data_IF_747290234413
#
_entry.id   IF_747290234413
#
_cell.length_a   1.000
_cell.length_b   1.000
_cell.length_c   1.000
_cell.angle_alpha   90.00
_cell.angle_beta   90.00
_cell.angle_gamma   90.00
#
_symmetry.space_group_name_H-M   'P 1'
#
loop_
_entity.id
_entity.type
_entity.pdbx_description
1 polymer ?
#
# COMPACT_ATOMS: atom_id res chain seq x y z
N UNK A 1 -22.64 12.29 6.41
CA UNK A 1 -21.67 10.85 7.02
C UNK A 1 -21.95 9.32 6.22
N UNK A 2 -23.81 9.00 6.39
CA UNK A 2 -23.82 7.80 5.89
C UNK A 2 -23.67 7.77 3.58
N UNK A 3 -23.08 8.96 3.19
CA UNK A 3 -22.71 9.18 1.89
C UNK A 3 -21.54 9.01 1.68
N UNK A 4 -20.95 9.20 2.63
CA UNK A 4 -19.20 9.22 2.85
C UNK A 4 -17.97 8.26 2.97
N UNK A 5 -19.68 6.93 3.66
CA UNK A 5 -18.98 5.19 4.04
C UNK A 5 -19.71 4.74 3.18
N UNK A 6 -20.97 5.29 1.62
CA UNK A 6 -21.29 4.34 1.13
C UNK A 6 -20.22 4.28 -0.26
N UNK A 7 -19.44 5.57 0.00
CA UNK A 7 -18.34 6.07 -1.05
C UNK A 7 -17.08 5.35 -0.68
N UNK A 8 -16.56 5.21 0.54
CA UNK A 8 -15.20 4.29 1.06
C UNK A 8 -16.05 3.29 0.60
N UNK A 9 -16.79 2.25 0.75
CA UNK A 9 -17.11 1.10 0.33
C UNK A 9 -17.56 0.99 -1.31
N UNK A 10 -18.11 2.11 -1.69
CA UNK A 10 -17.63 2.28 -3.79
C UNK A 10 -16.41 1.81 -3.89
N UNK A 11 -15.74 3.19 -3.34
CA UNK A 11 -14.18 3.06 -3.85
C UNK A 11 -13.42 1.69 -3.44
N UNK A 12 -13.99 0.66 -2.51
CA UNK A 12 -12.79 0.02 -2.18
C UNK A 12 -13.30 -1.10 -3.18
N UNK A 13 -14.27 -1.35 -3.79
CA UNK A 13 -15.04 -2.20 -4.24
C UNK A 13 -15.36 -1.84 -6.00
N UNK A 14 -15.45 -1.09 -5.96
CA UNK A 14 -14.78 -0.51 -7.84
C UNK A 14 -13.59 -0.31 -8.59
N UNK A 15 -13.32 -1.21 -9.30
CA UNK A 15 -11.77 -1.10 -9.98
C UNK A 15 -12.45 -0.80 -11.58
N UNK A 16 -13.76 -0.87 -11.72
CA UNK A 16 -14.89 -0.24 -12.83
C UNK A 16 -15.68 1.29 -12.86
N UNK A 17 -15.35 2.24 -13.63
CA UNK A 17 -15.86 3.71 -14.05
C UNK A 17 -15.03 4.31 -12.66
N UNK A 18 -13.84 4.63 -12.58
CA UNK A 18 -13.32 5.90 -12.10
C UNK A 18 -13.78 6.85 -13.89
N UNK A 19 -14.18 7.64 -12.82
CA UNK A 19 -14.23 9.32 -14.22
C UNK A 19 -13.04 9.78 -13.73
N UNK A 20 -11.82 10.37 -14.28
CA UNK A 20 -11.02 11.13 -14.25
C UNK A 20 -11.29 12.39 -13.57
N UNK A 21 -10.91 12.49 -12.09
CA UNK A 21 -11.21 14.02 -11.63
C UNK A 21 -10.00 14.51 -11.79
N UNK A 22 -10.39 15.48 -12.72
CA UNK A 22 -9.18 16.73 -12.96
C UNK A 22 -7.73 16.14 -13.05
N UNK A 23 -7.17 15.23 -13.95
CA UNK A 23 -5.47 15.56 -14.40
C UNK A 23 -5.19 17.48 -14.34
N UNK A 24 -5.25 17.36 -12.83
CA UNK A 24 -4.52 19.27 -13.38
C UNK A 24 -3.08 17.97 -12.68
N UNK A 25 -2.34 18.79 -14.39
CA UNK A 25 -0.45 18.74 -14.10
C UNK A 25 -0.10 17.69 -12.97
N UNK A 26 -0.40 16.48 -12.97
CA UNK A 26 0.76 15.84 -12.03
C UNK A 26 1.61 15.43 -12.63
N UNK A 27 3.17 15.77 -12.41
CA UNK A 27 4.49 14.95 -12.77
C UNK A 27 4.10 13.71 -12.53
N UNK A 28 4.69 12.59 -13.01
CA UNK A 28 5.14 10.99 -12.05
C UNK A 28 5.85 11.70 -10.79
N UNK A 29 5.58 11.43 -9.83
CA UNK A 29 5.97 11.74 -8.46
C UNK A 29 7.55 11.12 -8.10
N UNK A 30 8.54 11.70 -7.80
CA UNK A 30 10.31 11.12 -7.45
C UNK A 30 9.97 10.01 -6.88
N UNK A 31 11.14 9.32 -7.60
CA UNK A 31 11.08 7.71 -7.60
C UNK A 31 11.28 7.35 -5.73
N UNK A 32 11.08 6.49 -5.53
CA UNK A 32 10.47 5.83 -3.96
C UNK A 32 11.40 6.14 -3.67
N UNK A 33 12.84 5.61 -3.41
CA UNK A 33 13.99 6.00 -2.68
C UNK A 33 14.38 7.61 -2.20
N UNK A 34 13.91 8.45 -3.14
CA UNK A 34 13.80 9.85 -3.23
C UNK A 34 13.29 9.67 -1.87
N UNK A 35 12.03 9.85 -2.05
CA UNK A 35 11.01 9.93 -1.29
C UNK A 35 10.91 9.66 0.03
N UNK A 36 11.42 8.11 0.02
CA UNK A 36 11.76 7.68 1.59
C UNK A 36 12.92 8.54 2.28
N UNK A 37 14.28 8.58 1.70
CA UNK A 37 15.00 8.88 2.28
C UNK A 37 14.85 10.72 2.82
N UNK A 38 14.05 11.40 2.17
CA UNK A 38 13.44 12.80 2.26
C UNK A 38 12.36 12.78 3.49
N UNK A 39 11.32 11.78 3.60
CA UNK A 39 10.61 11.65 4.45
C UNK A 39 11.10 11.18 5.73
N UNK A 40 11.71 9.83 5.60
CA UNK A 40 12.85 9.57 7.08
C UNK A 40 13.22 10.87 7.73
N UNK A 41 14.02 11.77 7.11
CA UNK A 41 14.61 12.81 7.61
C UNK A 41 13.67 13.50 8.28
N UNK A 42 12.73 13.82 7.53
CA UNK A 42 11.30 14.97 7.75
C UNK A 42 10.94 14.57 9.31
N UNK A 43 10.52 12.81 8.62
CA UNK A 43 9.50 12.15 10.17
C UNK A 43 10.57 12.15 11.51
N UNK A 44 11.88 12.17 11.51
CA UNK A 44 12.63 12.33 12.50
C UNK A 44 12.64 13.45 13.27
N UNK A 45 12.64 14.33 12.46
CA UNK A 45 12.11 16.11 12.92
C UNK A 45 10.81 16.42 13.09
N UNK A 46 10.01 15.26 13.02
CA UNK A 46 8.41 16.10 13.70
C UNK A 46 7.84 16.47 12.92
N UNK A 47 8.35 16.81 11.52
CA UNK A 47 7.29 17.61 10.16
C UNK A 47 6.26 17.07 9.95
N UNK A 48 5.59 15.67 10.38
CA UNK A 48 4.27 15.34 10.15
C UNK A 48 3.57 14.96 11.42
N UNK A 49 4.08 15.03 12.84
CA UNK A 49 3.52 15.27 13.85
C UNK A 49 1.88 15.59 13.93
N UNK A 50 1.74 16.99 13.38
CA UNK A 50 0.20 17.30 13.11
C UNK A 50 -0.67 16.45 12.18
N UNK A 51 0.08 16.14 11.37
CA UNK A 51 -0.95 15.08 10.60
C UNK A 51 -1.03 13.81 10.54
N UNK A 52 -0.18 13.44 11.54
CA UNK A 52 -0.15 11.72 12.21
C UNK A 52 -1.44 11.80 13.54
N UNK A 53 -1.23 13.22 13.94
CA UNK A 53 -2.19 13.41 15.39
C UNK A 53 -3.29 13.29 14.50
N UNK A 54 -3.78 13.74 13.94
CA UNK A 54 -4.93 14.23 13.08
C UNK A 54 -5.67 13.35 12.46
N UNK A 55 -5.06 12.58 11.48
CA UNK A 55 -5.38 11.51 10.93
C UNK A 55 -5.77 10.20 12.02
N UNK A 56 -4.82 10.03 13.16
CA UNK A 56 -5.06 9.43 14.42
C UNK A 56 -6.61 9.56 15.32
N UNK A 57 -6.71 10.61 15.28
CA UNK A 57 -8.28 11.52 16.32
C UNK A 57 -9.37 11.10 14.93
N UNK A 58 -9.30 11.32 14.10
CA UNK A 58 -9.78 10.92 12.73
C UNK A 58 -10.53 9.41 13.03
N UNK A 59 -9.25 8.33 13.23
CA UNK A 59 -9.64 6.86 12.92
C UNK A 59 -9.97 6.72 13.93
N UNK A 60 -10.10 7.57 15.84
CA UNK A 60 -10.58 6.65 16.74
C UNK A 60 -12.34 7.29 16.85
N UNK A 61 -12.60 8.62 16.32
CA UNK A 61 -13.59 9.61 16.37
C UNK A 61 -14.32 8.08 15.51
N UNK A 62 -13.78 7.46 13.84
CA UNK A 62 -14.71 7.00 13.53
C UNK A 62 -14.86 5.35 13.64
N UNK A 63 -14.04 4.99 14.55
CA UNK A 63 -14.04 4.14 15.56
C UNK A 63 -15.48 4.07 16.94
N UNK A 64 -15.44 4.97 17.72
CA UNK A 64 -16.55 5.30 18.87
C UNK A 64 -17.79 5.66 17.57
N UNK A 65 -17.63 5.90 16.23
CA UNK A 65 -18.65 5.83 15.84
C UNK A 65 -19.64 4.36 14.96
N UNK A 66 -18.61 3.55 15.56
CA UNK A 66 -18.79 1.73 15.16
C UNK A 66 -18.57 1.77 13.54
N UNK A 67 -17.73 2.90 13.05
CA UNK A 67 -18.11 2.58 11.13
C UNK A 67 -17.28 1.58 10.58
N UNK A 68 -15.54 1.44 12.04
CA UNK A 68 -14.30 0.73 11.59
C UNK A 68 -15.10 -0.61 11.51
N UNK A 69 -15.77 -1.05 12.18
CA UNK A 69 -16.08 -2.36 12.67
C UNK A 69 -17.06 -2.93 11.12
N UNK A 70 -17.80 -1.98 10.65
CA UNK A 70 -18.71 -2.22 9.22
C UNK A 70 -17.92 -2.10 7.89
N UNK A 71 -16.58 -1.34 8.24
CA UNK A 71 -15.83 -1.32 7.11
C UNK A 71 -14.46 -2.73 7.23
N UNK A 72 -14.49 -3.00 8.23
CA UNK A 72 -13.41 -4.50 8.27
C UNK A 72 -14.50 -6.03 8.56
N UNK A 73 -15.79 -5.80 8.86
CA UNK A 73 -16.44 -6.74 8.47
C UNK A 73 -16.53 -7.12 7.02
N UNK A 74 -16.57 -5.61 6.14
CA UNK A 74 -17.01 -5.91 4.43
C UNK A 74 -16.03 -6.55 3.71
N UNK A 75 -14.45 -5.52 4.36
CA UNK A 75 -13.19 -6.30 3.71
C UNK A 75 -12.97 -8.33 3.90
N UNK A 76 -12.96 -8.21 5.05
CA UNK A 76 -13.27 -9.35 5.37
C UNK A 76 -14.04 -10.51 4.73
N UNK A 77 -15.55 -10.42 4.04
CA UNK A 77 -16.29 -10.81 3.54
C UNK A 77 -15.76 -11.11 2.12
N UNK A 78 -15.00 -10.08 1.79
CA UNK A 78 -14.66 -9.79 0.34
C UNK A 78 -13.17 -10.51 0.13
N UNK A 79 -12.52 -11.04 0.83
CA UNK A 79 -11.14 -11.56 0.45
C UNK A 79 -11.54 -13.16 0.36
N UNK A 80 -10.40 -13.67 -1.12
CA UNK A 80 -9.86 -14.55 -1.62
C UNK A 80 -8.78 -15.55 -0.21
N UNK A 81 -9.36 -16.83 0.43
CA UNK A 81 -8.63 -17.22 1.33
C UNK A 81 -6.80 -17.06 0.68
N UNK A 82 -6.05 -17.10 -0.41
CA UNK A 82 -4.88 -16.74 -0.90
C UNK A 82 -4.97 -15.65 -0.53
N UNK A 83 -5.22 -14.73 -0.24
CA UNK A 83 -4.89 -12.96 -0.37
C UNK A 83 -4.40 -12.94 1.33
N UNK A 84 -5.21 -14.17 2.00
CA UNK A 84 -4.68 -14.31 3.67
C UNK A 84 -3.26 -14.79 3.69
N UNK A 85 -2.97 -15.51 2.81
CA UNK A 85 -1.86 -16.57 2.68
C UNK A 85 -0.56 -15.85 2.32
N UNK A 86 -0.62 -15.01 1.77
CA UNK A 86 0.29 -13.97 0.79
C UNK A 86 1.08 -14.20 0.12
N UNK A 87 0.83 -15.01 -0.80
CA UNK A 87 0.80 -15.67 -2.15
C UNK A 87 0.99 -14.47 -3.17
N UNK A 88 0.88 -13.62 -3.29
CA UNK A 88 0.80 -12.30 -4.29
C UNK A 88 1.31 -11.39 -4.29
N UNK A 89 2.87 -11.38 -4.37
CA UNK A 89 3.67 -10.40 -3.97
C UNK A 89 3.39 -9.72 -5.56
N UNK A 90 2.72 -8.32 -5.72
CA UNK A 90 2.60 -7.58 -6.76
C UNK A 90 4.05 -7.24 -7.50
N UNK A 91 5.54 -7.18 -6.29
CA UNK A 91 6.64 -6.87 -6.86
C UNK A 91 7.29 -8.04 -7.75
N UNK A 92 6.97 -9.05 -7.77
CA UNK A 92 7.65 -10.11 -8.67
C UNK A 92 7.10 -10.96 -9.86
N UNK A 93 6.46 -10.48 -10.69
CA UNK A 93 5.37 -10.41 -11.81
C UNK A 93 6.67 -10.56 -12.99
N UNK A 94 7.73 -11.40 -13.01
CA UNK A 94 8.95 -11.84 -13.73
C UNK A 94 8.34 -11.20 -15.47
N UNK A 95 7.18 -12.05 -15.90
CA UNK A 95 6.89 -11.36 -17.26
C UNK A 95 6.46 -9.65 -17.23
N UNK A 96 5.91 -9.50 -16.43
CA UNK A 96 5.63 -7.96 -16.52
C UNK A 96 7.26 -6.78 -16.15
N UNK A 97 7.62 -7.38 -15.14
CA UNK A 97 8.90 -6.77 -14.75
C UNK A 97 10.29 -6.89 -16.02
N UNK A 98 9.83 -7.86 -17.20
CA UNK A 98 11.05 -8.35 -18.16
C UNK A 98 10.25 -7.18 -19.12
N UNK A 99 8.78 -7.22 -19.55
CA UNK A 99 8.64 -6.38 -20.29
C UNK A 99 8.34 -4.69 -19.74
N UNK A 100 8.63 -4.47 -18.80
CA UNK A 100 8.74 -3.00 -18.03
C UNK A 100 10.10 -3.17 -18.30
N UNK A 101 11.27 -3.27 -18.12
CA UNK A 101 12.67 -3.33 -18.19
C UNK A 101 12.85 -2.58 -19.73
N UNK A 102 12.38 -4.04 -20.29
CA UNK A 102 13.09 -3.45 -22.41
C UNK A 102 12.60 -2.17 -22.60
N UNK A 103 11.38 -1.53 -21.81
CA UNK A 103 10.57 -0.40 -22.77
C UNK A 103 11.61 1.11 -21.92
N UNK A 104 11.92 0.88 -20.50
CA UNK A 104 13.08 1.95 -20.22
C UNK A 104 14.28 1.93 -20.02
N UNK A 105 14.98 1.01 -20.91
CA UNK A 105 16.53 0.45 -21.03
C UNK A 105 16.94 2.10 -22.39
N UNK A 106 16.23 2.29 -22.91
CA UNK A 106 16.66 3.51 -24.19
C UNK A 106 16.40 4.51 -23.50
N UNK A 107 15.69 4.80 -22.32
CA UNK A 107 15.56 6.26 -21.72
C UNK A 107 15.78 6.07 -20.08
N UNK A 108 16.97 5.70 -19.68
CA UNK A 108 17.01 5.54 -18.31
C UNK A 108 16.93 6.91 -17.47
N UNK A 109 17.05 8.09 -18.20
CA UNK A 109 16.89 9.31 -17.43
C UNK A 109 15.33 9.82 -16.76
N UNK A 110 14.31 9.45 -17.95
CA UNK A 110 12.91 9.79 -17.31
C UNK A 110 13.03 9.01 -16.06
N UNK A 111 12.42 9.72 -15.22
CA UNK A 111 11.29 9.34 -13.62
C UNK A 111 10.56 7.74 -14.07
N UNK A 112 9.94 7.89 -15.06
CA UNK A 112 9.33 6.16 -14.72
C UNK A 112 10.35 5.01 -14.71
N UNK A 113 11.28 5.68 -15.98
CA UNK A 113 12.81 4.59 -15.60
C UNK A 113 13.44 3.97 -15.01
N UNK A 114 13.45 5.22 -13.75
CA UNK A 114 13.79 5.04 -12.56
C UNK A 114 13.36 4.38 -11.59
N UNK A 115 11.70 4.30 -11.96
CA UNK A 115 11.01 3.55 -11.06
C UNK A 115 10.79 2.10 -11.43
N UNK A 116 10.91 1.97 -12.47
CA UNK A 116 10.88 0.42 -13.22
C UNK A 116 12.33 -0.28 -12.57
N UNK A 117 12.96 0.71 -12.75
CA UNK A 117 14.46 0.04 -12.22
C UNK A 117 14.60 0.18 -10.56
N UNK A 118 13.61 1.05 -10.05
CA UNK A 118 13.90 0.57 -8.17
C UNK A 118 13.21 -0.95 -7.97
N UNK A 119 11.82 -1.59 -8.96
CA UNK A 119 11.27 -1.92 -8.38
C UNK A 119 11.68 -3.40 -8.67
N UNK A 120 13.18 -3.31 -9.65
CA UNK A 120 13.92 -4.68 -10.28
C UNK A 120 15.24 -4.96 -8.98
N UNK A 121 15.34 -3.69 -8.61
CA UNK A 121 16.67 -4.03 -8.17
C UNK A 121 16.81 -3.90 -6.74
N UNK A 122 15.49 -3.91 -6.28
CA UNK A 122 15.74 -4.38 -4.64
C UNK A 122 15.07 -5.76 -4.27
N UNK A 123 15.97 -6.68 -4.16
CA UNK A 123 15.22 -8.03 -3.81
C UNK A 123 15.72 -8.14 -2.40
N UNK A 124 14.33 -8.45 -2.26
CA UNK A 124 14.50 -8.96 -0.52
C UNK A 124 14.91 -10.24 -0.91
N UNK A 125 15.49 -10.77 0.10
CA UNK A 125 15.84 -12.10 0.63
C UNK A 125 14.38 -12.49 0.57
N UNK A 126 14.15 -14.03 0.58
CA UNK A 126 13.05 -15.16 0.49
C UNK A 126 12.17 -15.29 1.98
N UNK A 127 13.04 -15.31 2.89
CA UNK A 127 12.62 -14.74 4.23
C UNK A 127 11.81 -13.17 4.66
N UNK A 128 12.94 -12.64 4.48
CA UNK A 128 12.29 -10.78 4.88
C UNK A 128 10.92 -11.19 3.61
N UNK A 129 11.25 -11.28 2.42
CA UNK A 129 9.36 -11.28 1.78
C UNK A 129 8.37 -11.87 2.20
N UNK A 130 8.75 -13.34 2.98
CA UNK A 130 8.11 -14.26 3.44
C UNK A 130 7.37 -13.31 4.82
N UNK A 131 7.99 -12.23 5.34
CA UNK A 131 7.81 -11.79 6.68
C UNK A 131 7.19 -10.75 6.12
N UNK A 132 7.20 -9.86 4.95
CA UNK A 132 6.41 -8.91 4.92
C UNK A 132 5.00 -9.62 4.49
N UNK A 133 5.06 -10.19 3.84
CA UNK A 133 3.61 -11.01 3.24
C UNK A 133 2.98 -11.71 4.50
N UNK A 134 3.68 -11.52 5.25
CA UNK A 134 2.92 -12.48 6.59
C UNK A 134 2.54 -11.32 7.36
N UNK A 135 3.09 -9.82 7.39
CA UNK A 135 2.83 -8.71 8.08
C UNK A 135 1.55 -8.29 7.68
N UNK A 136 1.73 -8.29 5.98
CA UNK A 136 0.38 -7.86 5.54
C UNK A 136 -1.19 -8.40 5.29
N UNK A 137 -0.77 -10.23 5.37
CA UNK A 137 -1.52 -10.51 5.72
C UNK A 137 -2.57 -10.38 6.75
N UNK A 138 -1.96 -9.88 8.54
CA UNK A 138 -2.42 -9.75 9.55
C UNK A 138 -3.42 -8.64 9.80
N UNK A 139 -3.39 -7.53 8.39
CA UNK A 139 -4.29 -6.37 8.71
C UNK A 139 -5.70 -6.80 8.47
N UNK A 140 -6.17 -7.91 7.62
CA UNK A 140 -7.17 -8.67 7.94
C UNK A 140 -7.51 -9.56 9.04
N UNK A 141 -6.35 -9.89 9.65
CA UNK A 141 -7.39 -10.82 10.96
C UNK A 141 -7.32 -9.58 12.27
N UNK A 142 -9.32 -10.63 12.70
CA UNK A 142 -9.40 -9.49 13.82
C UNK A 142 -8.93 -9.91 14.90
N UNK A 143 -8.25 -8.66 15.28
CA UNK A 143 -7.48 -8.47 16.65
C UNK A 143 -8.66 -9.35 17.87
N UNK A 144 -8.64 -10.77 18.27
CA UNK A 144 -9.78 -11.41 19.17
C UNK A 144 -9.46 -10.61 20.20
N UNK A 145 -10.70 -10.26 20.99
CA UNK A 145 -10.77 -9.46 22.19
C UNK A 145 -9.66 -9.85 23.18
N UNK A 146 -8.96 -10.76 23.21
CA UNK A 146 -7.65 -10.72 24.22
C UNK A 146 -6.87 -9.95 22.85
N UNK A 147 -6.59 -8.61 23.32
CA UNK A 147 -5.09 -7.65 23.10
C UNK A 147 -3.61 -7.72 23.53
N UNK A 148 -3.75 -9.29 24.32
CA UNK A 148 -3.11 -9.60 25.19
C UNK A 148 -1.99 -10.16 24.28
N UNK A 149 -1.68 -10.47 23.48
CA UNK A 149 -0.47 -11.61 22.34
C UNK A 149 -0.04 -10.70 21.97
N UNK A 150 1.10 -10.81 21.55
CA UNK A 150 2.40 -9.93 20.63
C UNK A 150 1.49 -9.84 19.07
N UNK A 151 0.86 -11.05 18.79
CA UNK A 151 0.95 -10.59 17.39
C UNK A 151 -0.88 -10.02 17.15
N UNK A 152 -1.68 -10.05 18.53
CA UNK A 152 -3.38 -9.77 18.41
C UNK A 152 -2.49 -7.94 18.59
N UNK A 153 -1.52 -7.70 18.99
CA UNK A 153 -1.07 -6.23 19.14
C UNK A 153 -0.72 -5.77 17.32
N UNK A 154 0.43 -6.52 17.01
CA UNK A 154 0.62 -6.50 15.67
C UNK A 154 -0.57 -6.61 14.62
N UNK A 155 -1.32 -7.20 14.37
CA UNK A 155 -2.36 -7.39 13.66
C UNK A 155 -3.32 -5.83 13.92
N UNK A 156 -3.91 -5.49 14.89
CA UNK A 156 -4.19 -4.25 15.43
C UNK A 156 -3.73 -3.38 14.82
N UNK A 157 -2.37 -3.16 15.05
CA UNK A 157 -1.00 -2.18 14.34
C UNK A 157 -1.71 -2.24 13.02
N UNK A 158 -1.13 -3.49 11.99
CA UNK A 158 -1.52 -3.84 10.91
C UNK A 158 -2.58 -2.83 10.05
N UNK A 159 -4.25 -3.31 10.80
CA UNK A 159 -5.13 -2.86 10.58
C UNK A 159 -5.26 -1.48 10.55
N UNK A 160 -4.91 -0.81 11.82
CA UNK A 160 -5.05 0.25 11.69
C UNK A 160 -4.36 1.30 10.72
N UNK A 161 -3.31 0.73 10.35
CA UNK A 161 -2.81 1.49 9.34
C UNK A 161 -2.91 1.38 7.84
N UNK A 162 -3.91 0.46 7.51
CA UNK A 162 -4.16 0.11 6.34
C UNK A 162 -5.43 0.96 6.44
N UNK A 163 -6.08 0.96 7.58
CA UNK A 163 -7.55 1.49 7.56
C UNK A 163 -7.03 3.37 7.54
N UNK A 164 -6.04 4.10 7.80
CA UNK A 164 -5.30 5.00 7.61
C UNK A 164 -5.05 5.55 6.21
N UNK A 165 -4.20 4.71 5.73
CA UNK A 165 -3.80 4.82 4.33
C UNK A 165 -5.37 4.56 3.22
N UNK A 166 -6.32 4.05 3.62
CA UNK A 166 -7.37 4.10 2.66
C UNK A 166 -8.37 5.19 2.93
N UNK A 167 -8.50 6.07 3.78
CA UNK A 167 -8.69 7.16 4.51
C UNK A 167 -7.64 8.29 3.82
N UNK A 168 -6.84 8.48 3.69
CA UNK A 168 -5.62 8.87 3.23
C UNK A 168 -6.01 9.37 1.50
N UNK A 169 -6.10 7.40 1.04
CA UNK A 169 -6.33 7.71 -0.24
C UNK A 169 -7.91 8.17 -0.42
N UNK A 170 -8.85 7.82 0.10
CA UNK A 170 -10.08 8.60 -0.41
C UNK A 170 -10.21 10.37 -0.22
N UNK A 171 -9.28 10.77 0.52
CA UNK A 171 -9.80 12.20 1.06
C UNK A 171 -8.70 13.24 0.16
N UNK A 172 -7.54 11.99 -0.29
CA UNK A 172 -6.72 12.38 -1.62
C UNK A 172 -7.57 12.66 -2.79
N UNK A 173 -8.36 12.05 -3.00
CA UNK A 173 -9.54 11.66 -4.36
C UNK A 173 -10.28 13.18 -4.18
N UNK A 174 -10.18 13.97 -3.02
CA UNK A 174 -11.84 15.27 -2.73
C UNK A 174 -10.48 16.40 -2.38
N UNK A 175 -8.77 16.34 -1.79
CA UNK A 175 -8.25 17.69 -1.76
C UNK A 175 -7.75 17.40 -3.46
N UNK A 176 -7.09 19.25 -2.78
CA UNK A 176 -6.00 19.66 -4.26
C UNK A 176 -4.58 19.10 -4.01
N UNK A 177 -4.56 18.38 -2.57
CA UNK A 177 -2.94 18.15 -3.07
C UNK A 177 -2.25 16.96 -4.02
N UNK A 178 -1.28 17.41 -3.99
CA UNK A 178 -0.37 17.01 -5.07
C UNK A 178 0.10 15.12 -4.45
N UNK A 179 0.08 14.43 -5.88
CA UNK A 179 0.11 12.39 -5.83
C UNK A 179 1.91 12.73 -5.28
N UNK A 180 2.67 13.78 -5.68
CA UNK A 180 3.80 13.66 -4.71
C UNK A 180 3.50 13.70 -2.84
N UNK A 181 3.32 14.61 -2.71
CA UNK A 181 2.30 15.46 -1.03
C UNK A 181 1.95 13.75 -0.50
N UNK A 182 0.86 13.28 -1.45
CA UNK A 182 -0.01 12.03 -0.76
C UNK A 182 1.17 10.93 -0.78
N UNK A 183 1.89 10.84 -1.56
CA UNK A 183 3.13 9.16 -0.98
C UNK A 183 3.49 9.73 0.00
N UNK A 184 4.67 11.18 0.25
CA UNK A 184 4.89 11.82 1.52
C UNK A 184 4.18 11.39 2.68
N UNK A 185 2.90 11.12 2.62
CA UNK A 185 2.22 11.54 4.04
C UNK A 185 1.80 9.14 3.88
N UNK A 186 2.01 9.16 3.01
CA UNK A 186 2.10 7.59 2.78
C UNK A 186 2.98 6.73 3.75
N UNK A 187 4.26 7.25 3.13
CA UNK A 187 5.41 7.04 3.72
C UNK A 187 5.58 7.48 5.32
N UNK A 188 5.15 8.57 5.99
CA UNK A 188 5.15 8.79 6.78
C UNK A 188 4.39 7.79 7.69
N UNK A 189 3.24 7.71 7.42
CA UNK A 189 2.52 6.78 7.86
C UNK A 189 3.12 5.28 8.24
N UNK A 190 4.13 4.47 7.23
CA UNK A 190 4.93 3.79 7.02
C UNK A 190 6.06 3.79 8.08
N UNK A 191 6.56 4.77 8.13
CA UNK A 191 7.41 4.98 9.14
C UNK A 191 6.81 4.84 10.74
N UNK A 192 6.09 5.72 10.59
CA UNK A 192 5.18 5.30 12.04
C UNK A 192 4.42 3.87 12.71
N UNK A 193 4.13 3.31 11.64
CA UNK A 193 3.61 1.85 11.87
C UNK A 193 5.14 1.08 11.97
N UNK A 194 6.12 0.94 11.46
CA UNK A 194 7.10 0.45 12.11
C UNK A 194 7.82 0.13 12.94
N UNK A 195 7.55 1.80 13.21
CA UNK A 195 8.52 2.05 14.75
C UNK A 195 7.21 1.21 15.79
N UNK A 196 5.58 1.89 15.81
CA UNK A 196 5.10 0.88 16.52
C UNK A 196 4.91 -0.54 16.62
N UNK A 197 5.35 -1.30 15.49
CA UNK A 197 5.57 -2.90 15.60
C UNK A 197 7.07 -2.82 16.50
N UNK A 198 7.77 -2.24 16.29
CA UNK A 198 9.16 -2.68 17.21
C UNK A 198 9.10 -1.99 18.60
N UNK A 199 7.86 -1.04 18.87
CA UNK A 199 7.73 -1.27 20.16
C UNK A 199 6.81 -2.37 20.68
N UNK A 200 5.84 -2.95 20.01
CA UNK A 200 4.70 -3.79 20.24
C UNK A 200 5.62 -4.84 20.71
N UNK A 201 6.88 -5.62 19.81
CA UNK A 201 7.80 -6.73 19.99
C UNK A 201 8.40 -6.34 21.11
N UNK A 202 9.03 -5.41 21.68
CA UNK A 202 10.01 -5.08 22.75
C UNK A 202 9.70 -5.71 24.02
N UNK A 203 8.36 -5.27 24.47
CA UNK A 203 7.01 -5.51 25.84
C UNK A 203 7.00 -7.29 25.37
N UNK A 204 7.65 -7.98 24.54
CA UNK A 204 7.38 -9.15 24.92
C UNK A 204 8.15 -10.06 25.14
N UNK A 205 8.53 -10.92 26.20
CA UNK A 205 9.48 -11.63 26.50
C UNK A 205 8.94 -13.15 25.89
N UNK A 206 9.76 -13.43 24.57
CA UNK A 206 10.02 -14.92 24.25
C UNK A 206 8.94 -14.80 22.66
N UNK A 207 8.85 -13.85 21.99
CA UNK A 207 7.73 -13.55 20.62
C UNK A 207 8.84 -14.36 19.54
N UNK A 208 8.15 -14.76 18.79
CA UNK A 208 8.85 -15.19 17.13
C UNK A 208 9.03 -13.74 16.48
N UNK A 209 7.93 -12.95 16.86
CA UNK A 209 7.49 -11.91 16.31
C UNK A 209 9.03 -10.71 16.25
N UNK A 210 9.93 -11.13 17.35
CA UNK A 210 10.63 -9.89 17.87
C UNK A 210 11.82 -10.51 16.64
N UNK A 211 12.19 -10.84 16.20
CA UNK A 211 13.24 -11.63 15.22
C UNK A 211 12.55 -11.37 13.65
N UNK A 212 11.49 -11.44 13.92
CA UNK A 212 10.77 -11.56 11.92
C UNK A 212 10.64 -9.58 11.74
N UNK A 213 10.53 -8.49 13.16
CA UNK A 213 10.51 -7.38 13.02
C UNK A 213 11.54 -6.82 12.82
N UNK A 214 12.53 -7.86 13.56
CA UNK A 214 14.14 -7.04 13.39
C UNK A 214 14.36 -7.08 11.90
N UNK A 215 14.45 -8.13 10.97
CA UNK A 215 14.63 -8.51 9.49
C UNK A 215 14.03 -7.41 9.04
N UNK A 216 12.72 -7.14 9.25
CA UNK A 216 11.86 -6.53 8.33
C UNK A 216 12.29 -5.01 8.23
N UNK A 217 12.90 -4.86 9.60
CA UNK A 217 13.53 -3.18 10.14
C UNK A 217 14.62 -3.39 9.39
N UNK A 218 15.31 -4.05 8.61
CA UNK A 218 16.69 -3.96 7.85
C UNK A 218 16.30 -3.43 6.66
N UNK A 219 15.30 -4.04 5.81
CA UNK A 219 15.00 -4.24 4.24
C UNK A 219 13.88 -3.00 4.34
N UNK A 220 13.27 -2.72 5.14
CA UNK A 220 12.07 -1.61 5.32
C UNK A 220 12.06 -0.73 4.64
N UNK A 221 13.15 0.24 4.59
CA UNK A 221 12.82 1.13 3.19
C UNK A 221 13.19 1.27 2.10
N UNK A 222 14.28 -0.28 1.27
CA UNK A 222 13.86 -0.23 0.48
C UNK A 222 12.94 -1.17 -0.01
N UNK A 223 12.29 -2.03 0.66
CA UNK A 223 10.97 -2.36 0.62
C UNK A 223 9.43 -1.39 0.27
N UNK A 224 9.56 0.02 1.39
CA UNK A 224 8.97 0.96 1.26
C UNK A 224 8.83 1.55 -0.47
N UNK A 225 10.97 2.03 -0.76
CA UNK A 225 10.23 2.90 -1.96
C UNK A 225 9.90 1.91 -3.26
N UNK A 226 10.68 0.54 -3.23
CA UNK A 226 9.76 -0.23 -4.15
C UNK A 226 8.44 -0.24 -4.04
N UNK A 227 7.43 -0.16 -3.26
CA UNK A 227 5.81 -0.34 -2.84
C UNK A 227 5.83 1.21 -3.60
N UNK A 228 6.05 2.36 -2.84
CA UNK A 228 5.72 3.67 -3.72
C UNK A 228 6.05 3.77 -4.92
N UNK A 229 7.08 3.18 -6.12
CA UNK A 229 7.09 3.09 -7.41
C UNK A 229 6.06 2.36 -7.81
N UNK A 230 5.87 0.97 -7.10
CA UNK A 230 4.72 0.01 -7.40
C UNK A 230 3.47 0.73 -7.53
N UNK A 231 3.42 1.87 -6.55
CA UNK A 231 1.98 2.45 -6.50
C UNK A 231 1.82 3.48 -7.37
N UNK A 232 2.99 4.60 -7.75
CA UNK A 232 3.12 5.03 -8.96
C UNK A 232 3.09 4.63 -10.39
N UNK A 233 3.57 3.86 -10.20
CA UNK A 233 2.93 2.61 -11.82
C UNK A 233 1.54 2.54 -11.81
N UNK A 234 1.10 1.77 -11.05
CA UNK A 234 -0.74 1.38 -10.85
C UNK A 234 -1.03 2.74 -10.99
N UNK A 235 -1.30 4.04 -10.51
CA UNK A 235 -1.56 5.41 -10.77
C UNK A 235 -1.59 5.67 -11.67
N UNK A 236 -0.68 5.78 -12.90
CA UNK A 236 -0.90 5.54 -14.21
C UNK A 236 -1.67 4.98 -15.15
N UNK A 237 -1.41 3.52 -14.75
CA UNK A 237 -2.12 2.52 -15.33
C UNK A 237 -3.60 2.73 -15.13
N UNK A 238 -3.79 3.23 -14.16
CA UNK A 238 -5.36 3.72 -13.20
C UNK A 238 -5.68 4.92 -14.42
N UNK A 239 -4.95 5.47 -15.00
CA UNK A 239 -5.53 7.13 -15.64
C UNK A 239 -5.11 8.23 -14.51
N UNK A 240 -4.80 8.12 -13.19
CA UNK A 240 -4.62 9.01 -12.06
C UNK A 240 -3.34 9.93 -12.36
N UNK A 241 -2.41 9.36 -13.03
CA UNK A 241 -1.42 10.38 -13.79
C UNK A 241 -1.98 10.31 -15.23
N UNK A 242 -1.39 11.31 -15.60
CA UNK A 242 -1.85 11.25 -17.09
C UNK A 242 -0.05 11.45 -17.66
N UNK A 243 0.30 10.19 -18.60
CA UNK A 243 1.27 9.95 -19.55
C UNK A 243 1.52 11.23 -20.64
N UNK A 244 3.00 11.60 -20.26
CA UNK A 244 3.09 12.79 -20.86
C UNK A 244 4.41 12.36 -22.22
N UNK A 245 5.08 11.44 -22.19
CA UNK A 245 5.56 10.60 -23.04
C UNK A 245 4.96 9.29 -23.70
N UNK A 246 6.04 8.90 -24.96
CA UNK A 246 5.69 7.65 -25.39
C UNK A 246 5.66 6.44 -24.35
N UNK A 247 7.11 6.75 -23.74
CA UNK A 247 7.52 5.71 -22.85
C UNK A 247 6.74 5.75 -21.49
N UNK A 248 6.11 6.37 -20.86
CA UNK A 248 4.91 6.69 -20.01
C UNK A 248 3.65 5.55 -20.74
N UNK A 249 3.30 6.16 -21.80
CA UNK A 249 2.26 5.68 -22.25
C UNK A 249 2.08 4.05 -22.64
N UNK A 250 3.79 3.41 -22.86
CA UNK A 250 3.84 2.23 -23.00
C UNK A 250 3.74 1.64 -21.82
N UNK A 251 4.76 1.89 -20.47
CA UNK A 251 4.37 1.88 -19.41
C UNK A 251 3.32 1.38 -18.62
N UNK A 252 2.52 2.59 -19.28
CA UNK A 252 0.99 2.36 -18.56
C UNK A 252 0.12 1.34 -19.32
N UNK A 253 0.26 1.08 -20.58
CA UNK A 253 0.13 -0.18 -21.04
C UNK A 253 0.19 -1.57 -20.77
N UNK A 254 1.40 -2.01 -20.62
CA UNK A 254 1.96 -2.95 -19.79
C UNK A 254 1.11 -3.51 -18.16
N UNK A 255 0.94 -2.10 -17.48
CA UNK A 255 0.37 -1.90 -16.25
C UNK A 255 -0.77 -2.46 -16.10
N UNK A 256 -1.65 -1.59 -17.40
CA UNK A 256 -3.07 -1.92 -16.95
C UNK A 256 -3.45 -3.59 -17.42
N UNK A 257 -2.80 -4.18 -18.35
CA UNK A 257 -3.00 -4.76 -18.70
C UNK A 257 -2.74 -6.18 -17.65
N UNK A 258 -1.46 -5.69 -17.01
CA UNK A 258 -1.08 -6.76 -15.48
C UNK A 258 -2.42 -6.71 -14.60
N UNK A 259 -2.74 -5.21 -14.45
CA UNK A 259 -3.69 -5.27 -13.37
C UNK A 259 -5.17 -6.10 -13.86
N UNK A 260 -5.66 -5.55 -15.19
CA UNK A 260 -7.01 -6.52 -15.53
C UNK A 260 -6.88 -8.19 -15.25
N UNK A 261 -5.40 -8.54 -15.83
CA UNK A 261 -5.41 -10.33 -15.67
C UNK A 261 -5.79 -10.49 -14.04
N UNK A 262 -4.78 -9.89 -13.38
CA UNK A 262 -5.14 -10.18 -12.18
C UNK A 262 -6.57 -9.83 -11.69
N UNK A 263 -7.03 -8.73 -12.24
CA UNK A 263 -8.55 -8.87 -11.74
C UNK A 263 -9.36 -9.89 -11.97
N UNK A 264 -9.13 -10.25 -13.47
CA UNK A 264 -10.00 -11.90 -13.66
C UNK A 264 -9.30 -12.92 -13.00
N UNK A 265 -8.43 -12.69 -12.77
CA UNK A 265 -7.84 -14.52 -11.86
C UNK A 265 -8.36 -14.20 -10.39
N UNK A 266 -8.81 -12.72 -9.84
CA UNK A 266 -9.30 -13.05 -8.55
C UNK A 266 -10.70 -13.43 -8.80
N UNK A 267 -11.41 -12.63 -9.89
CA UNK A 267 -12.92 -13.10 -10.13
C UNK A 267 -13.54 -14.47 -10.41
N UNK A 268 -12.20 -15.38 -11.22
CA UNK A 268 -12.57 -16.76 -11.66
C UNK A 268 -12.53 -17.11 -10.28
N UNK A 269 -11.73 -17.29 -9.47
CA UNK A 269 -11.16 -17.70 -8.14
C UNK A 269 -12.69 -17.94 -6.94
N UNK A 270 -12.91 -16.23 -6.90
CA UNK A 270 -14.16 -15.97 -6.29
C UNK A 270 -15.68 -17.10 -6.75
N UNK A 271 -15.71 -16.59 -7.97
CA UNK A 271 -16.68 -17.98 -8.45
C UNK A 271 -16.67 -19.08 -8.04
N UNK A 272 -15.24 -19.73 -8.36
CA UNK A 272 -15.23 -21.36 -7.76
C UNK A 272 -15.78 -21.08 -6.30
N UNK A 273 -14.96 -20.48 -5.73
CA UNK A 273 -15.44 -20.39 -4.17
C UNK A 273 -16.90 -20.52 -4.12
N UNK A 274 -17.57 -19.86 -4.58
CA UNK A 274 -18.95 -20.05 -4.34
C UNK A 274 -19.80 -20.55 -4.92
N UNK A 275 -18.99 -21.82 -5.87
CA UNK A 275 -20.10 -22.70 -5.91
C UNK A 275 -19.63 -24.26 -5.37
N UNK A 276 -18.69 -23.99 -4.61
CA UNK A 276 -17.91 -25.39 -4.12
C UNK A 276 -18.43 -25.23 -2.46
#
# INVERSE_FOLDING_TARGET
>A
MKKFIAKILLGLFSVTAFTPLHANESDIPEPGHKIVREVQQDYQNGKYDEFLSALHAEYERAGKAGVLRGLFESMKSSMPKELLTGQLNPLKDSERNQKLLAITTEHSELAVSKKVEGLLITPLDGETEEIFAELEALKYHLPEEDTATTENKISAIETEYHIKISLLEVAGMRSDSSMDERYKKIAALQFEKMAKLEAAVKESEDSPWKEKIASARGSFENYLAARLDYLSLKDLAAGKIKASNPTEEKVKEVMSGYLAQRQEAMRTQMSEIAQN
#
